data_IF_564025703447
#
_entry.id   IF_564025703447
#
_cell.length_a   1.000
_cell.length_b   1.000
_cell.length_c   1.000
_cell.angle_alpha   90.00
_cell.angle_beta   90.00
_cell.angle_gamma   90.00
#
_symmetry.space_group_name_H-M   'P 1'
#
loop_
_entity.id
_entity.type
_entity.pdbx_description
1 polymer ?
#
# COMPACT_ATOMS: atom_id res chain seq x y z
N UNK A 1 -24.06 13.75 16.75
CA UNK A 1 -23.04 12.88 16.88
C UNK A 1 -23.62 11.15 16.78
N UNK A 2 -23.32 10.52 15.84
CA UNK A 2 -24.10 9.20 15.49
C UNK A 2 -23.70 8.26 16.43
N UNK A 3 -24.85 7.58 16.78
CA UNK A 3 -24.64 6.39 17.87
C UNK A 3 -24.03 5.14 18.07
N UNK A 4 -23.58 5.08 16.75
CA UNK A 4 -22.28 4.12 16.15
C UNK A 4 -20.81 4.40 16.12
N UNK A 5 -20.76 5.62 16.70
CA UNK A 5 -19.05 6.40 16.69
C UNK A 5 -19.25 6.26 18.37
N UNK A 6 -20.46 6.24 19.11
CA UNK A 6 -20.67 5.92 20.96
C UNK A 6 -20.48 4.90 21.16
N UNK A 7 -20.56 3.72 20.11
CA UNK A 7 -20.24 2.66 20.52
C UNK A 7 -18.97 2.27 20.48
N UNK A 8 -18.34 2.86 19.29
CA UNK A 8 -17.03 2.64 19.16
C UNK A 8 -15.74 3.05 19.95
N UNK A 9 -16.39 4.11 20.65
CA UNK A 9 -15.24 4.93 21.81
C UNK A 9 -15.67 3.99 23.14
N UNK A 10 -16.78 3.78 23.11
CA UNK A 10 -16.77 2.84 24.33
C UNK A 10 -16.18 1.42 24.51
N UNK A 11 -16.08 0.44 23.49
CA UNK A 11 -15.68 -0.76 23.15
C UNK A 11 -13.84 -0.25 22.88
N UNK A 12 -13.21 0.73 22.73
CA UNK A 12 -11.80 1.08 22.84
C UNK A 12 -11.64 1.89 24.21
N UNK A 13 -12.40 2.42 25.04
CA UNK A 13 -12.58 2.80 26.43
C UNK A 13 -11.88 0.94 27.66
N UNK A 14 -12.89 0.43 26.98
CA UNK A 14 -13.86 -1.16 27.64
C UNK A 14 -12.29 -1.73 27.51
N UNK A 15 -11.34 -1.90 26.93
CA UNK A 15 -9.99 -2.56 26.22
C UNK A 15 -8.80 -1.69 27.04
N UNK A 16 -8.88 -0.55 27.67
CA UNK A 16 -8.12 -0.23 28.49
C UNK A 16 -7.29 -0.86 29.46
N UNK A 17 -6.02 -0.84 29.37
CA UNK A 17 -4.93 -1.89 30.27
C UNK A 17 -5.07 -3.58 29.91
N UNK A 18 -4.56 -4.06 29.62
CA UNK A 18 -3.36 -5.02 29.20
C UNK A 18 -2.12 -4.49 29.40
N UNK A 19 -1.68 -5.46 30.03
CA UNK A 19 0.03 -5.19 30.14
C UNK A 19 0.78 -5.44 29.25
N UNK A 20 1.77 -4.88 28.54
CA UNK A 20 2.64 -5.17 27.74
C UNK A 20 3.59 -6.74 27.47
N UNK A 21 3.10 -7.50 28.51
CA UNK A 21 3.59 -8.75 28.71
C UNK A 21 2.55 -9.60 28.83
N UNK A 22 1.62 -9.28 28.36
CA UNK A 22 0.64 -10.62 28.14
C UNK A 22 0.08 -10.26 26.29
N UNK A 23 1.07 -9.32 25.59
CA UNK A 23 0.87 -9.69 24.52
C UNK A 23 2.00 -10.64 23.83
N UNK A 24 3.37 -10.62 24.52
CA UNK A 24 4.33 -10.73 24.10
C UNK A 24 4.06 -12.57 24.04
N UNK A 25 2.91 -12.96 24.51
CA UNK A 25 3.11 -14.69 25.06
C UNK A 25 1.42 -15.01 23.54
N UNK A 26 1.10 -14.07 22.78
CA UNK A 26 0.34 -14.29 21.96
C UNK A 26 0.26 -14.17 20.79
N UNK A 27 2.12 -13.11 20.36
CA UNK A 27 2.94 -14.00 19.29
C UNK A 27 3.38 -14.99 18.98
N UNK A 28 3.52 -15.83 19.76
CA UNK A 28 4.05 -17.18 19.71
C UNK A 28 3.54 -17.63 18.30
N UNK A 29 3.94 -17.21 17.21
CA UNK A 29 3.34 -17.69 15.68
C UNK A 29 3.91 -19.34 16.15
N UNK A 30 3.58 -20.33 16.60
CA UNK A 30 4.17 -21.41 16.40
C UNK A 30 4.38 -21.48 14.96
N UNK A 31 5.24 -22.36 14.54
CA UNK A 31 5.58 -22.40 13.28
C UNK A 31 4.86 -23.77 13.28
N UNK A 32 3.51 -24.02 12.75
CA UNK A 32 2.80 -25.58 12.00
C UNK A 32 3.51 -25.15 11.29
N UNK A 33 4.74 -26.27 11.19
CA UNK A 33 5.14 -26.99 9.71
C UNK A 33 3.95 -27.17 8.94
N UNK A 34 3.29 -26.60 8.37
CA UNK A 34 2.45 -27.42 7.21
C UNK A 34 3.29 -27.75 6.34
N UNK A 35 2.75 -29.17 6.09
CA UNK A 35 3.48 -29.98 5.21
C UNK A 35 3.87 -29.12 3.75
N UNK A 36 4.92 -29.01 3.70
CA UNK A 36 5.78 -28.28 2.20
C UNK A 36 4.90 -28.41 1.23
N UNK A 37 3.79 -27.39 0.45
CA UNK A 37 2.82 -28.28 -0.34
C UNK A 37 3.85 -27.61 -1.48
N UNK A 38 4.68 -28.76 -2.35
CA UNK A 38 5.04 -28.35 -3.80
C UNK A 38 3.68 -27.65 -4.62
N UNK A 39 4.18 -26.83 -5.54
CA UNK A 39 3.55 -26.14 -6.23
C UNK A 39 4.30 -25.54 -7.33
N UNK A 40 3.41 -25.35 -8.65
CA UNK A 40 3.80 -24.86 -9.46
C UNK A 40 3.54 -23.30 -9.90
N UNK A 41 4.37 -22.70 -10.44
CA UNK A 41 4.33 -21.06 -10.41
C UNK A 41 3.07 -20.62 -10.97
N UNK A 42 2.13 -21.24 -11.81
CA UNK A 42 0.80 -20.93 -12.18
C UNK A 42 -0.12 -21.22 -10.65
N UNK A 43 0.03 -21.77 -10.04
CA UNK A 43 -0.68 -22.22 -8.48
C UNK A 43 -0.39 -20.98 -7.83
N UNK A 44 1.02 -20.75 -7.72
CA UNK A 44 1.19 -19.68 -6.90
C UNK A 44 0.92 -18.29 -6.58
N UNK A 45 1.08 -18.24 -8.46
CA UNK A 45 -0.20 -16.73 -8.93
C UNK A 45 -0.94 -16.76 -8.65
N UNK A 46 -2.13 -17.78 -8.87
CA UNK A 46 -3.34 -17.80 -8.70
C UNK A 46 -4.32 -17.40 -7.03
N UNK A 47 -2.83 -18.32 -6.42
CA UNK A 47 -2.97 -18.18 -4.74
C UNK A 47 -2.88 -16.80 -4.70
N UNK A 48 -1.86 -15.73 -4.97
CA UNK A 48 -1.45 -14.42 -4.62
C UNK A 48 -1.93 -13.63 -5.56
N UNK A 49 -2.49 -13.62 -6.54
CA UNK A 49 -3.19 -12.90 -7.66
C UNK A 49 -1.56 -12.06 -7.60
N UNK A 50 -0.60 -12.59 -7.99
CA UNK A 50 0.53 -11.71 -8.62
C UNK A 50 0.43 -12.80 -9.78
N UNK A 51 1.11 -11.89 -10.65
CA UNK A 51 1.52 -12.45 -12.31
C UNK A 51 2.98 -13.21 -12.32
N UNK A 52 3.04 -13.61 -12.98
CA UNK A 52 4.25 -14.86 -13.64
C UNK A 52 5.41 -14.03 -13.66
N UNK A 53 5.11 -13.09 -14.59
CA UNK A 53 6.81 -12.08 -14.75
C UNK A 53 7.03 -11.58 -13.20
N UNK A 54 6.16 -11.12 -12.85
CA UNK A 54 6.38 -10.40 -11.21
C UNK A 54 7.25 -11.07 -10.83
N UNK A 55 6.71 -12.52 -10.29
CA UNK A 55 7.07 -13.53 -9.61
C UNK A 55 8.67 -13.72 -9.83
N UNK A 56 8.65 -14.12 -11.05
CA UNK A 56 9.94 -14.48 -11.55
C UNK A 56 11.37 -12.83 -11.46
N UNK A 57 10.44 -11.32 -11.43
CA UNK A 57 11.20 -10.54 -11.15
C UNK A 57 11.46 -10.26 -9.38
N UNK A 58 10.88 -10.85 -9.10
CA UNK A 58 10.83 -10.88 -7.27
C UNK A 58 11.60 -12.01 -6.96
N UNK A 59 12.18 -12.91 -8.00
CA UNK A 59 13.30 -14.12 -7.65
C UNK A 59 14.46 -13.43 -8.36
N UNK A 60 14.50 -12.91 -9.20
CA UNK A 60 15.71 -11.75 -9.59
C UNK A 60 16.29 -10.66 -8.64
N UNK A 61 15.56 -10.08 -7.91
CA UNK A 61 15.81 -9.17 -6.91
C UNK A 61 16.40 -9.36 -5.80
N UNK A 62 16.08 -11.07 -5.35
CA UNK A 62 16.49 -11.68 -4.15
C UNK A 62 15.38 -11.15 -2.92
N UNK A 63 14.30 -10.90 -3.63
CA UNK A 63 12.81 -11.00 -2.85
C UNK A 63 12.32 -12.49 -2.10
N UNK A 64 12.25 -13.26 -3.02
CA UNK A 64 11.96 -14.49 -2.91
C UNK A 64 13.05 -15.68 -2.95
N UNK A 65 12.90 -16.32 -2.23
CA UNK A 65 13.89 -17.29 -2.18
C UNK A 65 13.96 -18.10 -3.35
N UNK A 66 15.15 -18.74 -3.90
CA UNK A 66 15.18 -19.14 -4.88
C UNK A 66 14.74 -20.61 -5.05
N UNK A 67 13.56 -21.24 -5.94
CA UNK A 67 12.94 -22.17 -5.62
C UNK A 67 13.23 -23.43 -6.04
N UNK A 68 13.44 -24.11 -5.18
CA UNK A 68 13.46 -25.61 -5.84
C UNK A 68 13.34 -26.22 -7.01
N UNK A 69 13.86 -27.33 -7.80
CA UNK A 69 13.56 -27.74 -8.81
C UNK A 69 13.89 -29.09 -9.17
N UNK A 70 12.29 -29.81 -9.33
CA UNK A 70 11.66 -31.26 -9.40
C UNK A 70 12.86 -31.80 -10.64
N UNK A 71 12.88 -33.36 -10.54
CA UNK A 71 13.97 -33.75 -11.42
C UNK A 71 14.12 -33.88 -12.87
N UNK A 72 12.85 -33.29 -13.56
CA UNK A 72 12.12 -32.40 -14.56
C UNK A 72 12.54 -31.53 -14.67
N UNK A 73 13.32 -30.47 -14.08
CA UNK A 73 13.74 -29.45 -14.00
C UNK A 73 12.88 -28.32 -14.07
N UNK A 74 11.68 -28.49 -13.52
CA UNK A 74 10.63 -27.27 -13.15
C UNK A 74 10.88 -27.27 -11.94
N UNK A 75 10.60 -25.37 -11.70
CA UNK A 75 10.53 -24.54 -10.55
C UNK A 75 9.77 -25.16 -9.55
N UNK A 76 9.66 -25.58 -8.38
CA UNK A 76 9.06 -25.80 -6.90
C UNK A 76 9.02 -24.84 -6.12
N UNK A 77 7.78 -24.46 -5.91
CA UNK A 77 7.70 -23.45 -5.08
C UNK A 77 6.70 -24.47 -3.85
N UNK A 78 7.17 -23.56 -2.20
CA UNK A 78 6.45 -24.17 -1.14
C UNK A 78 5.97 -23.26 -0.62
N UNK A 79 5.68 -23.38 0.48
CA UNK A 79 4.74 -22.75 1.47
C UNK A 79 5.30 -21.11 2.00
N UNK A 80 6.47 -21.35 1.86
CA UNK A 80 7.45 -20.11 2.38
C UNK A 80 7.59 -18.89 1.31
N UNK A 81 7.67 -19.47 -0.10
CA UNK A 81 7.19 -18.65 -1.35
C UNK A 81 6.19 -17.80 -1.30
N UNK A 82 4.35 -18.90 -0.82
CA UNK A 82 3.41 -18.02 -0.63
C UNK A 82 3.26 -17.12 0.21
N UNK A 83 3.86 -17.30 1.83
CA UNK A 83 3.86 -16.50 2.62
C UNK A 83 4.83 -15.17 2.21
N UNK A 84 5.99 -15.15 1.88
CA UNK A 84 6.38 -14.05 1.41
C UNK A 84 5.92 -13.61 0.07
N UNK A 85 5.55 -13.89 -0.77
CA UNK A 85 4.70 -13.06 -1.86
C UNK A 85 3.68 -11.98 -1.19
N UNK A 86 2.98 -13.22 -0.45
CA UNK A 86 1.65 -12.57 0.22
C UNK A 86 1.87 -11.26 1.06
N UNK A 87 3.36 -11.07 1.68
CA UNK A 87 3.77 -10.04 2.40
C UNK A 87 4.14 -9.10 1.56
N UNK A 88 5.04 -9.56 0.48
CA UNK A 88 5.34 -8.57 -0.61
C UNK A 88 4.08 -7.64 -1.32
N UNK A 89 3.16 -8.13 -1.50
CA UNK A 89 1.70 -7.57 -2.11
C UNK A 89 1.02 -7.20 -1.11
N UNK A 90 1.29 -7.42 -0.06
CA UNK A 90 0.08 -6.73 1.20
C UNK A 90 1.02 -5.12 0.88
N UNK A 91 2.65 -4.74 1.26
CA UNK A 91 3.20 -3.86 1.47
C UNK A 91 3.22 -3.28 0.31
N UNK A 92 2.87 -3.88 -1.22
CA UNK A 92 2.91 -3.20 -2.57
C UNK A 92 1.53 -2.01 -2.27
N UNK A 93 0.18 -3.24 -1.69
CA UNK A 93 -1.00 -1.90 -1.77
C UNK A 93 -0.81 -1.49 -0.73
N UNK A 94 -0.17 -1.00 0.20
CA UNK A 94 0.29 0.32 1.16
C UNK A 94 0.75 0.86 0.44
N UNK A 95 1.50 0.79 -1.07
CA UNK A 95 2.05 1.85 -1.90
C UNK A 95 3.85 1.79 -1.05
N UNK A 96 4.07 0.90 -0.61
CA UNK A 96 5.73 0.39 -0.18
C UNK A 96 6.51 0.53 -1.31
N UNK A 97 7.71 1.03 -1.36
CA UNK A 97 8.70 0.76 -2.28
C UNK A 97 9.45 -0.79 -2.24
N UNK A 98 9.99 -1.13 -3.02
CA UNK A 98 10.43 -2.48 -3.02
C UNK A 98 11.61 -2.80 -2.40
N UNK A 99 12.53 -1.66 -2.21
CA UNK A 99 13.41 -1.30 -1.27
C UNK A 99 13.06 -1.08 0.55
N UNK A 100 11.71 -0.54 0.84
CA UNK A 100 11.65 -0.57 1.49
C UNK A 100 10.98 -2.16 1.92
N UNK A 101 10.16 -2.93 1.20
CA UNK A 101 9.71 -4.26 1.01
C UNK A 101 11.09 -4.91 1.69
N UNK A 102 11.92 -4.81 0.93
CA UNK A 102 13.56 -5.95 1.01
C UNK A 102 13.41 -5.42 2.83
N UNK A 103 13.83 -4.12 3.16
CA UNK A 103 14.31 -3.78 4.54
C UNK A 103 13.21 -4.60 5.54
N UNK A 104 11.85 -4.62 5.18
CA UNK A 104 10.59 -4.73 5.93
C UNK A 104 11.13 -6.52 6.18
N UNK A 105 11.25 -7.32 4.99
CA UNK A 105 11.76 -8.78 5.05
C UNK A 105 12.93 -9.08 5.94
N UNK A 106 13.48 -8.29 6.11
CA UNK A 106 14.91 -8.63 6.78
C UNK A 106 14.80 -8.53 8.08
N UNK A 107 13.47 -7.53 8.75
CA UNK A 107 13.61 -7.95 9.90
C UNK A 107 12.37 -8.77 10.32
N UNK A 108 11.64 -9.50 9.05
CA UNK A 108 10.80 -10.74 8.93
C UNK A 108 11.79 -11.86 9.58
N UNK A 109 12.90 -11.97 8.66
CA UNK A 109 13.05 -13.21 8.65
C UNK A 109 14.52 -13.36 9.95
N UNK A 110 14.94 -11.78 10.44
CA UNK A 110 15.52 -11.85 12.00
C UNK A 110 14.91 -10.64 12.92
N UNK A 111 14.08 -11.71 13.15
CA UNK A 111 13.30 -10.65 14.94
C UNK A 111 14.36 -10.63 15.88
N UNK A 112 14.22 -9.22 16.66
CA UNK A 112 15.27 -9.42 17.45
C UNK A 112 15.85 -7.69 17.78
N UNK A 113 15.98 -7.40 16.49
CA UNK A 113 16.79 -5.32 16.36
C UNK A 113 15.96 -4.89 15.48
N UNK A 114 15.48 -3.64 15.90
CA UNK A 114 14.70 -2.77 15.12
C UNK A 114 13.15 -2.28 15.16
N UNK A 115 12.53 -1.99 15.88
CA UNK A 115 11.35 -1.84 16.18
C UNK A 115 11.66 -0.23 15.76
N UNK A 116 12.48 0.51 15.77
CA UNK A 116 12.58 1.83 15.70
C UNK A 116 12.50 2.27 14.28
N UNK A 117 13.29 1.37 13.40
CA UNK A 117 13.69 1.41 11.75
C UNK A 117 12.17 1.03 11.00
N UNK A 118 11.26 -0.64 11.57
CA UNK A 118 10.27 0.07 11.20
C UNK A 118 9.51 0.65 11.23
N UNK A 119 9.29 1.61 12.33
CA UNK A 119 8.23 2.93 12.89
C UNK A 119 8.96 4.03 11.88
N UNK A 120 9.73 4.27 12.15
CA UNK A 120 10.51 4.83 10.57
C UNK A 120 9.95 4.93 9.02
N UNK A 121 9.75 3.80 8.63
CA UNK A 121 9.30 3.47 7.39
C UNK A 121 7.96 3.21 7.35
N UNK A 122 7.19 3.03 8.38
CA UNK A 122 5.79 3.84 8.28
C UNK A 122 5.30 4.63 8.43
N UNK A 123 6.26 5.49 8.96
CA UNK A 123 5.90 7.19 9.45
C UNK A 123 6.28 7.93 8.17
N UNK A 124 7.29 7.89 7.36
CA UNK A 124 7.55 8.09 6.49
C UNK A 124 6.47 7.48 5.03
N UNK A 125 5.79 6.59 4.96
CA UNK A 125 4.70 6.32 4.42
C UNK A 125 3.57 6.81 4.59
N UNK A 126 3.35 7.12 5.83
CA UNK A 126 2.59 8.10 6.29
C UNK A 126 2.28 9.28 6.12
N UNK A 127 3.66 10.28 5.92
CA UNK A 127 3.48 11.56 5.76
C UNK A 127 3.46 11.46 4.20
N UNK A 128 3.83 10.27 3.09
CA UNK A 128 3.94 10.59 1.86
C UNK A 128 1.83 10.36 1.25
N UNK A 129 1.35 9.59 2.18
CA UNK A 129 0.20 9.58 2.13
C UNK A 129 -0.98 10.75 2.09
N UNK A 130 -0.38 11.19 3.44
CA UNK A 130 -0.79 12.36 3.89
C UNK A 130 -0.39 13.65 2.98
N UNK A 131 0.54 14.37 2.31
CA UNK A 131 1.24 14.88 1.20
C UNK A 131 0.08 14.23 -0.08
N UNK A 132 -0.39 13.08 -0.37
CA UNK A 132 -0.78 13.46 -1.02
C UNK A 132 -2.40 13.46 -1.21
N UNK A 133 -2.79 13.10 -0.26
CA UNK A 133 -4.50 13.18 0.41
C UNK A 133 -4.63 15.35 0.52
N UNK A 134 -3.38 15.78 0.84
CA UNK A 134 -3.57 17.56 0.73
C UNK A 134 -3.58 17.97 -0.52
N UNK A 135 -2.94 16.97 -1.60
CA UNK A 135 -3.23 17.46 -2.99
C UNK A 135 -3.99 17.16 -3.68
N UNK A 136 -4.47 16.21 -3.49
CA UNK A 136 -5.99 15.34 -3.75
C UNK A 136 -7.06 16.48 -3.58
N UNK A 137 -7.15 16.66 -2.21
CA UNK A 137 -8.24 18.02 -1.71
C UNK A 137 -7.93 19.39 -2.07
N UNK A 138 -6.80 19.62 -2.29
CA UNK A 138 -6.68 21.09 -3.37
C UNK A 138 -7.33 20.90 -4.61
N UNK A 139 -6.75 19.81 -5.36
CA UNK A 139 -7.38 19.63 -6.48
C UNK A 139 -9.09 19.72 -6.67
N UNK A 140 -9.90 18.56 -5.79
CA UNK A 140 -11.14 18.34 -5.44
C UNK A 140 -11.49 20.26 -5.23
N UNK A 141 -11.11 21.10 -4.53
CA UNK A 141 -11.26 22.09 -4.43
C UNK A 141 -11.06 23.34 -5.63
N UNK A 142 -10.33 23.05 -6.42
CA UNK A 142 -10.34 23.64 -7.63
C UNK A 142 -11.41 23.38 -8.42
N UNK A 143 -11.59 22.25 -8.23
CA UNK A 143 -12.90 21.43 -9.83
C UNK A 143 -14.13 21.98 -9.19
N UNK A 144 -14.27 21.90 -8.00
CA UNK A 144 -15.04 23.14 -7.18
C UNK A 144 -15.44 24.29 -7.64
N UNK A 145 -14.39 24.69 -7.64
CA UNK A 145 -14.51 26.44 -7.51
C UNK A 145 -14.72 26.54 -9.65
N UNK A 146 -14.21 25.80 -10.31
CA UNK A 146 -14.19 25.63 -11.57
C UNK A 146 -15.73 25.28 -12.39
N UNK A 147 -16.04 24.34 -11.78
CA UNK A 147 -18.09 24.13 -11.72
C UNK A 147 -18.80 25.32 -11.15
N UNK A 148 -18.38 25.87 -10.58
CA UNK A 148 -19.30 27.03 -9.62
C UNK A 148 -18.95 28.42 -10.67
N UNK A 149 -18.24 28.14 -11.93
CA UNK A 149 -18.13 29.51 -12.79
C UNK A 149 -19.51 28.98 -13.97
N UNK A 150 -19.82 28.03 -13.84
CA UNK A 150 -20.82 27.28 -14.69
C UNK A 150 -22.17 27.87 -14.30
N UNK A 151 -22.77 29.25 -14.24
CA UNK A 151 -24.07 29.85 -13.94
C UNK A 151 -24.78 29.06 -15.26
N UNK A 152 -26.19 28.61 -14.88
CA UNK A 152 -27.02 28.47 -15.68
C UNK A 152 -27.60 29.35 -16.51
N UNK A 153 -27.55 30.97 -16.10
CA UNK A 153 -28.13 31.68 -16.99
C UNK A 153 -27.32 31.82 -18.33
N UNK A 154 -27.49 31.45 -18.98
CA UNK A 154 -26.82 31.37 -20.88
C UNK A 154 -27.81 32.29 -21.61
N UNK A 155 -26.99 33.81 -21.43
CA UNK A 155 -27.33 34.09 -22.30
C UNK A 155 -26.07 34.69 -23.62
N UNK A 156 -25.55 34.45 -23.18
CA UNK A 156 -23.51 34.10 -24.05
C UNK A 156 -23.17 33.10 -24.26
N UNK A 157 -22.97 32.91 -25.53
CA UNK A 157 -22.13 31.70 -25.96
C UNK A 157 -20.76 31.37 -25.50
N UNK A 158 -20.51 31.97 -24.44
CA UNK A 158 -19.01 31.39 -23.72
C UNK A 158 -19.39 30.82 -22.71
N UNK A 159 -18.49 29.43 -22.53
CA UNK A 159 -18.39 28.47 -21.25
C UNK A 159 -17.59 29.38 -20.13
N UNK A 160 -18.11 29.74 -19.00
CA UNK A 160 -17.26 30.22 -17.89
C UNK A 160 -15.54 29.36 -17.53
N UNK A 161 -15.94 27.88 -17.51
CA UNK A 161 -15.21 26.77 -17.29
C UNK A 161 -13.95 26.66 -18.43
N UNK A 162 -14.84 26.82 -19.73
CA UNK A 162 -13.81 26.97 -20.94
C UNK A 162 -13.12 27.85 -20.88
N UNK A 163 -13.11 29.12 -20.62
CA UNK A 163 -12.48 30.48 -20.52
C UNK A 163 -11.76 30.36 -19.45
N UNK A 164 -12.12 29.98 -18.58
CA UNK A 164 -11.02 29.81 -17.10
C UNK A 164 -10.11 28.67 -17.20
N UNK A 165 -10.38 27.53 -18.03
CA UNK A 165 -9.43 26.33 -18.24
C UNK A 165 -8.23 27.20 -19.54
N UNK A 166 -8.99 28.13 -20.50
CA UNK A 166 -7.92 28.43 -21.46
C UNK A 166 -7.19 29.50 -20.90
N UNK A 167 -7.54 30.45 -20.33
CA UNK A 167 -6.70 30.98 -19.42
C UNK A 167 -5.79 30.59 -18.40
N UNK A 168 -5.85 29.61 -17.75
CA UNK A 168 -4.95 28.72 -16.81
C UNK A 168 -4.07 28.57 -17.60
N UNK A 169 -4.03 27.71 -18.92
CA UNK A 169 -3.27 27.60 -19.53
C UNK A 169 -2.67 27.92 -20.37
N UNK A 170 -2.72 29.30 -20.24
CA UNK A 170 -1.63 30.44 -20.95
C UNK A 170 -1.10 30.87 -19.60
N UNK A 171 -1.10 30.90 -18.63
CA UNK A 171 -0.46 31.13 -17.59
C UNK A 171 0.70 30.92 -16.89
N UNK A 172 1.64 30.79 -16.84
CA UNK A 172 3.27 29.92 -16.15
C UNK A 172 2.73 29.72 -14.97
N UNK A 173 1.88 30.50 -14.69
CA UNK A 173 1.24 29.99 -12.56
C UNK A 173 0.70 28.65 -12.66
N UNK A 174 0.18 27.89 -13.55
CA UNK A 174 -0.59 26.50 -13.32
C UNK A 174 0.12 25.63 -12.32
N UNK A 175 -0.73 25.59 -11.06
CA UNK A 175 -0.02 24.56 -10.21
C UNK A 175 -0.43 22.92 -10.39
N UNK A 176 -0.82 22.68 -11.41
CA UNK A 176 -0.95 21.21 -12.30
C UNK A 176 0.69 20.91 -12.31
N UNK A 177 1.52 22.28 -12.90
CA UNK A 177 2.84 22.01 -13.42
C UNK A 177 3.05 21.42 -12.38
N UNK A 178 3.49 21.93 -11.14
CA UNK A 178 4.39 21.80 -10.08
C UNK A 178 4.71 20.09 -9.58
N UNK A 179 3.79 19.20 -10.52
CA UNK A 179 3.55 18.09 -9.67
C UNK A 179 4.04 16.95 -10.85
N UNK A 180 4.86 17.15 -11.20
CA UNK A 180 5.51 16.70 -12.35
C UNK A 180 6.96 16.38 -12.66
N UNK A 181 7.57 17.20 -10.87
CA UNK A 181 9.52 16.83 -10.68
C UNK A 181 8.94 15.64 -9.92
#
# INVERSE_FOLDING_TARGET
MNPRQEKLIQIARSQGRMSLEDHASQLSVSPRRCTVRSMQIKKLSSATGVDIETIRYYEKQGLLPEPDRKENGYRDYDNTHLERLSFIRHCRALEMSLSQVAVLMGFVDQPGEGCEDINFLVDQQLAKVRARLQSMQALEKQLLQLRARCTEERETHACGILTELVSAAHSEACACHAILD
#
